data_IF_238723480784
#
_entry.id   IF_238723480784
#
_cell.length_a   1.000
_cell.length_b   1.000
_cell.length_c   1.000
_cell.angle_alpha   90.00
_cell.angle_beta   90.00
_cell.angle_gamma   90.00
#
_symmetry.space_group_name_H-M   'P 1'
#
loop_
_entity.id
_entity.type
_entity.pdbx_description
1 polymer ?
#
# COMPACT_ATOMS: atom_id res chain seq x y z
N UNK A 1 -0.46 11.00 -24.33
CA UNK A 1 0.07 10.53 -23.03
C UNK A 1 0.86 9.45 -23.22
N UNK A 2 -0.19 8.31 -23.65
CA UNK A 2 0.63 6.95 -23.49
C UNK A 2 1.48 6.68 -24.67
N UNK A 3 1.76 7.46 -25.64
CA UNK A 3 2.62 7.44 -26.71
C UNK A 3 3.95 7.67 -26.19
N UNK A 4 4.09 8.76 -25.32
CA UNK A 4 5.31 9.20 -24.83
C UNK A 4 5.69 8.34 -23.24
N UNK A 5 4.42 7.52 -22.57
CA UNK A 5 5.14 6.70 -22.00
C UNK A 5 5.43 5.58 -22.58
N UNK A 6 4.98 4.85 -23.27
CA UNK A 6 5.52 3.95 -23.56
C UNK A 6 6.74 3.60 -24.44
N UNK A 7 7.17 4.85 -25.07
CA UNK A 7 8.72 5.25 -25.59
C UNK A 7 9.77 5.18 -24.39
N UNK A 8 9.40 5.78 -23.40
CA UNK A 8 10.15 5.80 -22.44
C UNK A 8 10.16 4.80 -21.82
N UNK A 9 9.80 3.52 -21.49
CA UNK A 9 9.51 2.11 -21.03
C UNK A 9 10.08 1.67 -21.80
N UNK A 10 10.11 1.81 -23.60
CA UNK A 10 10.86 1.27 -24.45
C UNK A 10 12.05 1.67 -24.09
N UNK A 11 13.06 2.53 -23.85
CA UNK A 11 14.27 2.85 -23.88
C UNK A 11 14.69 2.79 -22.19
N UNK A 12 14.05 2.28 -21.38
CA UNK A 12 14.07 2.52 -20.39
C UNK A 12 14.78 0.70 -20.08
N UNK A 13 13.79 -0.06 -21.11
CA UNK A 13 13.68 -1.56 -20.85
C UNK A 13 15.05 -1.63 -21.86
N UNK A 14 15.36 -1.68 -22.63
CA UNK A 14 16.75 -1.27 -23.34
C UNK A 14 18.19 -1.00 -22.02
N UNK A 15 18.29 -0.80 -20.90
CA UNK A 15 18.83 -0.47 -19.73
C UNK A 15 18.75 -0.98 -18.82
N UNK A 16 17.44 -1.39 -18.40
CA UNK A 16 17.74 -2.52 -17.27
C UNK A 16 17.01 -3.66 -17.18
N UNK A 17 17.24 -4.27 -16.75
CA UNK A 17 16.69 -5.91 -17.14
C UNK A 17 15.14 -5.82 -15.95
N UNK A 18 14.46 -4.72 -15.45
CA UNK A 18 13.47 -4.82 -14.76
C UNK A 18 12.57 -3.43 -14.10
N UNK A 19 11.60 -3.01 -14.66
CA UNK A 19 11.31 -1.64 -14.37
C UNK A 19 9.42 -1.96 -13.42
N UNK A 20 10.00 -1.30 -12.08
CA UNK A 20 9.05 -1.62 -11.24
C UNK A 20 8.45 -0.02 -11.62
N UNK A 21 6.86 -0.24 -11.70
CA UNK A 21 5.75 1.37 -11.34
C UNK A 21 4.97 0.92 -10.48
N UNK A 22 5.34 1.78 -9.39
CA UNK A 22 4.06 1.87 -8.32
C UNK A 22 3.22 2.85 -8.41
N UNK A 23 2.26 2.40 -8.46
CA UNK A 23 0.34 3.64 -8.29
C UNK A 23 0.24 3.54 -7.26
N UNK A 24 0.51 4.82 -6.11
CA UNK A 24 -0.19 4.88 -5.08
C UNK A 24 -1.36 5.63 -5.07
N UNK A 25 -2.69 5.16 -3.64
CA UNK A 25 -3.40 6.13 -4.02
C UNK A 25 -4.48 5.18 -5.00
N UNK A 26 -4.55 4.04 -5.21
CA UNK A 26 -5.12 4.17 -7.01
C UNK A 26 -6.79 4.12 -6.38
N UNK A 27 -7.65 4.41 -5.76
CA UNK A 27 -8.84 4.93 -4.81
C UNK A 27 -9.10 6.11 -4.75
N UNK A 28 -7.86 7.20 -5.26
CA UNK A 28 -8.32 8.58 -4.78
C UNK A 28 -9.33 9.18 -5.94
N UNK A 29 -9.64 8.53 -6.94
CA UNK A 29 -10.64 8.88 -7.66
C UNK A 29 -11.70 7.93 -7.74
N UNK A 30 -12.91 8.32 -7.96
CA UNK A 30 -14.60 7.58 -7.78
C UNK A 30 -13.63 6.11 -8.44
N UNK A 31 -14.37 5.12 -7.63
CA UNK A 31 -13.97 3.64 -8.47
C UNK A 31 -14.17 3.52 -10.34
N UNK A 32 -15.04 4.33 -10.79
CA UNK A 32 -15.23 4.62 -11.87
C UNK A 32 -14.21 4.81 -12.93
N UNK A 33 -13.28 5.89 -12.15
CA UNK A 33 -12.44 6.71 -12.99
C UNK A 33 -11.11 6.16 -12.89
N UNK A 34 -10.82 5.54 -11.70
CA UNK A 34 -9.89 4.60 -11.11
C UNK A 34 -9.86 3.42 -12.65
N UNK A 35 -10.13 2.58 -12.68
CA UNK A 35 -11.16 1.56 -13.25
C UNK A 35 -10.79 2.28 -15.22
N UNK A 36 -11.41 3.28 -15.38
CA UNK A 36 -10.84 4.29 -16.68
C UNK A 36 -9.30 4.39 -16.63
N UNK A 37 -8.63 4.92 -15.61
CA UNK A 37 -7.48 5.05 -15.60
C UNK A 37 -6.58 3.68 -16.22
N UNK A 38 -6.83 2.90 -15.32
CA UNK A 38 -6.42 1.50 -15.55
C UNK A 38 -6.55 0.75 -16.98
N UNK A 39 -7.68 0.89 -17.08
CA UNK A 39 -8.17 0.76 -18.99
C UNK A 39 -7.16 1.65 -19.28
N UNK A 40 -7.32 2.94 -19.69
CA UNK A 40 -5.99 3.24 -20.62
C UNK A 40 -4.62 3.21 -20.16
N UNK A 41 -3.90 2.59 -19.49
CA UNK A 41 -2.95 2.09 -19.31
C UNK A 41 -2.00 0.99 -19.82
N UNK A 42 -3.41 -0.25 -19.99
CA UNK A 42 -3.66 -1.68 -20.10
C UNK A 42 -2.62 -2.14 -21.16
N UNK A 43 -2.40 -0.96 -22.12
CA UNK A 43 -1.53 -1.76 -23.12
C UNK A 43 0.09 -2.02 -22.28
N UNK A 44 0.28 -1.22 -21.91
CA UNK A 44 1.91 -0.74 -20.93
C UNK A 44 1.66 -1.99 -20.42
N UNK A 45 1.23 -2.54 -19.80
CA UNK A 45 1.44 -3.71 -18.73
C UNK A 45 1.44 -5.03 -19.34
N UNK A 46 1.39 -5.16 -20.95
CA UNK A 46 1.83 -6.10 -21.42
C UNK A 46 3.72 -6.32 -22.44
N UNK A 47 4.25 -4.81 -21.55
CA UNK A 47 5.42 -4.83 -22.08
C UNK A 47 6.66 -5.73 -20.82
N UNK A 48 7.49 -6.47 -21.60
CA UNK A 48 8.16 -7.21 -21.23
C UNK A 48 9.20 -6.44 -19.90
N UNK A 49 9.18 -7.29 -19.03
CA UNK A 49 10.54 -6.54 -18.17
C UNK A 49 10.05 -5.24 -17.35
N UNK A 50 8.70 -5.36 -17.29
CA UNK A 50 7.88 -4.36 -16.33
C UNK A 50 6.93 -4.89 -15.84
N UNK A 51 7.12 -4.73 -13.96
CA UNK A 51 6.17 -4.99 -12.94
C UNK A 51 5.38 -3.90 -12.51
N UNK A 52 3.83 -3.77 -12.45
CA UNK A 52 3.34 -2.97 -11.91
C UNK A 52 2.48 -3.54 -10.15
N UNK A 53 2.65 -2.77 -9.15
CA UNK A 53 2.11 -2.14 -7.92
C UNK A 53 1.04 -1.10 -7.53
N UNK A 54 -0.01 -1.86 -7.30
CA UNK A 54 -0.93 -0.76 -7.33
C UNK A 54 -1.12 -0.86 -5.82
N UNK A 55 -1.32 0.39 -5.17
CA UNK A 55 -1.55 0.40 -3.72
C UNK A 55 -3.20 1.37 -3.74
N UNK A 56 -3.96 0.71 -2.90
CA UNK A 56 -5.67 0.94 -2.68
C UNK A 56 -5.59 0.73 -1.13
N UNK A 57 -6.76 1.57 -1.00
CA UNK A 57 -7.93 0.95 0.53
C UNK A 57 -8.07 -0.54 0.03
N UNK A 58 -9.03 -0.95 1.38
CA UNK A 58 -9.79 -1.77 1.71
C UNK A 58 -11.26 -1.73 0.67
N UNK A 59 -11.75 -0.84 1.19
CA UNK A 59 -13.24 -0.37 0.71
C UNK A 59 -12.89 -0.34 -1.08
N UNK A 60 -12.02 0.16 -1.94
CA UNK A 60 -11.57 -0.18 -3.08
C UNK A 60 -11.60 -1.57 -3.85
N UNK A 61 -11.21 -2.76 -3.05
CA UNK A 61 -11.63 -3.84 -3.29
C UNK A 61 -12.95 -4.20 -2.72
N UNK A 62 -13.31 -3.99 -1.41
CA UNK A 62 -14.55 -4.12 -1.53
C UNK A 62 -15.90 -3.73 -2.66
N UNK A 63 -15.24 -2.32 -3.24
CA UNK A 63 -16.38 -2.15 -4.41
C UNK A 63 -15.79 -2.67 -5.87
N UNK A 64 -14.22 -3.43 -6.00
CA UNK A 64 -14.72 -4.58 -6.71
C UNK A 64 -14.68 -5.44 -6.39
N UNK A 65 -15.14 -6.11 -5.96
CA UNK A 65 -15.80 -7.55 -5.26
C UNK A 65 -17.44 -7.28 -5.54
N UNK A 66 -17.56 -6.15 -5.04
CA UNK A 66 -19.38 -5.74 -5.17
C UNK A 66 -19.70 -5.98 -7.18
N UNK A 67 -18.77 -5.23 -7.54
CA UNK A 67 -18.74 -5.41 -9.44
C UNK A 67 -18.87 -6.54 -9.65
N UNK A 68 -18.19 -7.23 -9.14
CA UNK A 68 -18.29 -8.78 -9.58
C UNK A 68 -19.38 -9.52 -9.14
N UNK A 69 -19.98 -9.22 -8.29
CA UNK A 69 -20.96 -10.33 -7.61
C UNK A 69 -22.28 -9.69 -8.56
N UNK A 70 -22.32 -8.09 -8.85
CA UNK A 70 -23.21 -7.66 -9.65
C UNK A 70 -23.76 -7.72 -11.16
N UNK A 71 -22.30 -9.01 -11.15
CA UNK A 71 -22.43 -9.61 -12.77
C UNK A 71 -21.47 -8.68 -13.80
N UNK A 72 -21.02 -7.29 -13.37
CA UNK A 72 -20.21 -6.60 -13.76
C UNK A 72 -18.32 -7.08 -14.25
N UNK A 73 -18.73 -7.71 -15.42
CA UNK A 73 -17.11 -8.19 -15.63
C UNK A 73 -16.25 -6.60 -15.29
N UNK A 74 -15.54 -7.36 -14.10
CA UNK A 74 -14.53 -6.15 -13.85
C UNK A 74 -13.45 -6.29 -15.03
N UNK A 75 -12.97 -5.42 -15.57
CA UNK A 75 -11.60 -5.72 -16.49
C UNK A 75 -10.54 -5.78 -15.52
N UNK A 76 -10.84 -5.15 -13.83
CA UNK A 76 -9.34 -5.65 -13.00
C UNK A 76 -9.78 -7.07 -12.82
N UNK A 77 -10.57 -7.78 -13.05
CA UNK A 77 -9.93 -9.62 -13.13
C UNK A 77 -8.73 -10.00 -13.36
N UNK A 78 -9.13 -9.31 -14.94
CA UNK A 78 -7.58 -9.24 -16.26
C UNK A 78 -6.59 -8.72 -15.61
N UNK A 79 -6.28 -7.62 -15.12
CA UNK A 79 -5.19 -6.99 -15.01
C UNK A 79 -4.56 -7.75 -13.51
N UNK A 80 -4.69 -7.65 -12.24
CA UNK A 80 -4.01 -8.37 -11.36
C UNK A 80 -4.22 -9.76 -11.41
N UNK A 81 -2.57 -9.98 -11.34
CA UNK A 81 -2.37 -11.72 -11.31
C UNK A 81 -1.84 -11.92 -9.55
N UNK A 82 -1.75 -11.16 -9.12
CA UNK A 82 -1.46 -11.17 -7.35
C UNK A 82 -2.31 -10.21 -6.91
N UNK A 83 -2.86 -10.42 -5.55
CA UNK A 83 -3.40 -9.40 -4.79
C UNK A 83 -3.36 -9.91 -3.29
N UNK A 84 -2.28 -8.73 -2.98
CA UNK A 84 -1.38 -8.73 -1.31
C UNK A 84 -2.74 -8.07 -0.19
N UNK A 85 -3.01 -8.64 0.70
CA UNK A 85 -3.58 -7.69 2.04
C UNK A 85 -2.72 -7.37 2.58
N UNK A 86 -2.56 -6.24 3.17
CA UNK A 86 -1.76 -5.89 4.59
C UNK A 86 -2.72 -6.08 5.78
N UNK A 87 -2.95 -7.07 6.36
CA UNK A 87 -3.67 -7.06 7.16
C UNK A 87 -3.64 -5.99 8.55
N UNK A 88 -3.97 -5.61 9.51
CA UNK A 88 -4.02 -4.88 10.61
C UNK A 88 -2.93 -5.66 11.03
N UNK A 89 -1.90 -5.06 11.88
CA UNK A 89 -0.57 -5.57 12.93
C UNK A 89 -1.10 -6.05 14.43
N UNK A 90 -0.75 -7.40 14.59
CA UNK A 90 -1.05 -7.77 16.25
C UNK A 90 -0.68 -6.44 16.74
N UNK A 91 -1.31 -6.95 17.91
CA UNK A 91 -0.25 -6.15 19.21
C UNK A 91 1.14 -6.58 19.32
N UNK A 92 1.39 -7.84 19.18
CA UNK A 92 2.77 -7.98 19.81
C UNK A 92 3.82 -7.32 18.48
N UNK A 93 3.52 -7.33 17.35
CA UNK A 93 3.41 -7.03 15.84
C UNK A 93 3.87 -5.43 16.36
N UNK A 94 3.06 -4.60 16.37
CA UNK A 94 2.98 -2.98 16.91
C UNK A 94 3.94 -2.51 18.11
N UNK A 95 3.91 -3.19 19.44
CA UNK A 95 5.13 -3.55 20.35
C UNK A 95 6.63 -3.68 19.60
N UNK A 96 6.86 -4.56 18.85
CA UNK A 96 8.27 -4.85 18.58
C UNK A 96 8.88 -3.75 17.35
N UNK A 97 7.93 -3.30 16.97
CA UNK A 97 7.85 -1.79 15.62
C UNK A 97 8.15 -1.26 16.32
N UNK A 98 7.15 -0.44 17.46
CA UNK A 98 7.63 0.66 18.20
C UNK A 98 9.24 0.35 19.09
N UNK A 99 9.57 -0.79 19.60
CA UNK A 99 10.63 -1.31 20.05
C UNK A 99 11.47 -0.80 19.64
N UNK A 100 12.01 -1.35 18.26
CA UNK A 100 13.03 -0.67 16.54
C UNK A 100 12.65 1.14 16.48
N UNK A 101 11.79 1.41 16.68
CA UNK A 101 11.86 2.89 16.77
C UNK A 101 12.23 4.17 17.87
N UNK A 102 12.36 3.20 18.82
CA UNK A 102 12.63 3.99 20.24
C UNK A 102 14.24 3.86 20.82
N UNK A 103 14.45 2.61 20.20
CA UNK A 103 16.21 2.01 20.17
C UNK A 103 16.02 0.94 21.37
N UNK A 104 17.06 0.78 21.96
CA UNK A 104 17.74 -0.47 22.54
C UNK A 104 17.23 -0.54 24.01
N UNK A 105 17.10 0.73 24.43
CA UNK A 105 17.11 0.86 26.02
C UNK A 105 15.17 1.56 26.05
N UNK A 106 14.66 0.60 26.03
CA UNK A 106 13.11 0.14 26.73
C UNK A 106 13.03 0.05 28.19
N UNK A 107 12.88 1.13 29.18
CA UNK A 107 12.87 1.21 30.60
C UNK A 107 11.49 -0.28 31.03
N UNK A 108 11.58 -0.29 32.13
CA UNK A 108 9.73 -1.26 32.54
C UNK A 108 8.83 0.03 32.37
N UNK A 109 9.19 1.10 32.61
CA UNK A 109 7.62 2.43 32.26
C UNK A 109 7.59 2.35 30.81
N UNK A 110 8.84 2.75 29.82
CA UNK A 110 8.23 3.13 28.25
C UNK A 110 7.64 1.48 27.71
N UNK A 111 7.81 0.51 28.34
CA UNK A 111 7.61 -0.93 27.51
C UNK A 111 5.69 -0.68 27.93
N UNK A 112 5.27 -0.63 29.47
CA UNK A 112 4.05 -0.30 29.50
C UNK A 112 3.83 0.34 29.00
N UNK A 113 4.04 1.73 28.44
CA UNK A 113 3.08 3.02 27.54
C UNK A 113 3.39 1.91 26.40
N UNK A 114 4.29 1.24 25.40
CA UNK A 114 4.16 0.94 24.30
C UNK A 114 2.95 -0.09 24.04
N UNK A 115 2.48 -0.86 25.11
CA UNK A 115 1.69 -1.46 25.08
C UNK A 115 0.65 -1.09 24.91
N UNK A 116 0.13 0.19 25.91
CA UNK A 116 -0.70 0.85 25.96
C UNK A 116 -0.67 1.81 24.51
N UNK A 117 0.14 1.86 23.88
CA UNK A 117 0.12 2.65 22.10
C UNK A 117 -0.24 1.02 21.71
N UNK A 118 0.03 0.38 21.56
CA UNK A 118 -0.27 -0.85 20.67
C UNK A 118 -1.84 -1.21 20.67
N UNK A 119 -2.37 -1.20 21.79
CA UNK A 119 -3.74 -1.40 22.69
C UNK A 119 -4.74 -0.34 21.84
N UNK A 120 -4.16 1.15 21.89
CA UNK A 120 -5.06 1.82 21.56
C UNK A 120 -5.33 2.10 19.60
N UNK A 121 -3.87 1.78 19.18
CA UNK A 121 -3.89 1.84 17.97
C UNK A 121 -4.44 0.73 16.91
N UNK A 122 -4.97 -0.18 17.70
CA UNK A 122 -6.03 -1.46 17.21
C UNK A 122 -5.63 -1.58 15.85
N UNK A 123 -4.02 -2.07 15.52
CA UNK A 123 -3.21 -2.64 14.34
C UNK A 123 -2.78 -1.71 13.85
N UNK A 124 -3.20 0.06 13.56
CA UNK A 124 -2.59 1.00 12.55
C UNK A 124 -1.44 1.30 13.14
N UNK A 125 -0.67 0.81 11.94
CA UNK A 125 0.90 1.75 12.67
C UNK A 125 0.93 2.72 12.47
N UNK A 126 0.38 3.59 11.99
CA UNK A 126 0.53 5.17 11.32
C UNK A 126 -0.16 5.77 12.68
N UNK A 127 -1.11 5.29 13.55
CA UNK A 127 -1.57 5.79 14.42
C UNK A 127 -0.36 5.34 15.74
N UNK A 128 0.42 4.10 15.99
CA UNK A 128 0.88 3.96 16.82
C UNK A 128 2.58 4.38 16.70
N UNK A 129 3.20 4.64 15.52
CA UNK A 129 3.83 5.66 15.23
C UNK A 129 3.80 7.18 15.97
N UNK A 130 2.53 7.62 15.48
CA UNK A 130 2.65 8.93 16.06
C UNK A 130 1.99 9.39 17.23
N UNK A 131 1.69 8.44 18.59
CA UNK A 131 1.35 8.40 19.76
C UNK A 131 3.11 8.34 20.14
N UNK A 132 3.87 7.42 19.41
CA UNK A 132 5.13 7.19 19.93
C UNK A 132 6.21 8.43 19.70
N UNK A 133 5.84 8.85 18.65
CA UNK A 133 6.59 9.99 18.52
C UNK A 133 6.66 11.34 19.60
N UNK A 134 5.31 11.11 19.85
CA UNK A 134 4.79 12.20 20.91
C UNK A 134 5.37 12.27 22.89
N UNK A 135 5.69 10.80 21.97
CA UNK A 135 6.90 10.54 23.85
C UNK A 135 8.10 10.28 23.91
N UNK A 136 8.59 10.48 22.71
CA UNK A 136 9.98 11.10 22.38
C UNK A 136 10.12 12.29 22.05
N UNK A 137 9.35 13.11 21.73
CA UNK A 137 9.15 14.70 21.55
C UNK A 137 9.14 15.23 23.23
N UNK A 138 8.26 15.02 23.99
CA UNK A 138 8.47 14.92 25.31
C UNK A 138 9.64 14.73 26.30
N UNK A 139 10.26 14.10 25.63
CA UNK A 139 11.55 13.13 26.67
C UNK A 139 12.65 14.30 25.82
N UNK A 140 12.85 15.25 24.78
CA UNK A 140 13.71 15.94 24.76
C UNK A 140 13.69 17.31 25.20
#
# INVERSE_FOLDING_TARGET
MQAALQELLKKLGQVFKGIVIIVDETDKSNYVEAVKTLDNIKPLFWLENCYYIFVGSQEFHEDYLSGIKTGKKTLLDSLFTRIIYLHPFSKDDLVRVLKLRIGKEVDKGKNEILETIATISKGNPRDAMRYCDLLVGECG
#
